data_IF_007489974362
#
_entry.id   IF_007489974362
#
_cell.length_a   1.000
_cell.length_b   1.000
_cell.length_c   1.000
_cell.angle_alpha   90.00
_cell.angle_beta   90.00
_cell.angle_gamma   90.00
#
_symmetry.space_group_name_H-M   'P 1'
#
loop_
_entity.id
_entity.type
_entity.pdbx_description
1 polymer ?
#
# COMPACT_ATOMS: atom_id res chain seq x y z
N UNK A 1 1.86 -1.53 27.27
CA UNK A 1 1.24 -0.23 26.51
C UNK A 1 0.73 -0.57 25.30
N UNK A 2 -0.06 0.14 25.16
CA UNK A 2 -0.84 -0.17 23.73
C UNK A 2 0.21 0.36 22.60
N UNK A 3 -0.50 -0.39 21.61
CA UNK A 3 0.21 0.36 20.59
C UNK A 3 -0.36 1.21 19.40
N UNK A 4 0.54 2.48 19.41
CA UNK A 4 0.22 3.85 18.67
C UNK A 4 -0.33 3.08 17.47
N UNK A 5 -1.60 4.24 17.69
CA UNK A 5 -3.00 3.64 16.25
C UNK A 5 -2.24 5.10 15.24
N UNK A 6 -2.74 4.74 13.82
CA UNK A 6 -1.87 5.65 12.85
C UNK A 6 -3.25 6.56 12.55
N UNK A 7 -2.93 7.94 13.35
CA UNK A 7 -3.68 9.14 12.76
C UNK A 7 -3.38 9.54 11.21
N UNK A 8 -4.21 10.83 11.23
CA UNK A 8 -3.75 12.04 9.69
C UNK A 8 -2.79 12.78 10.18
N UNK A 9 -1.85 12.75 9.28
CA UNK A 9 -0.67 13.80 9.39
C UNK A 9 0.35 13.00 9.95
N UNK A 10 0.78 11.79 10.61
CA UNK A 10 1.31 10.97 11.53
C UNK A 10 2.55 10.46 10.08
N UNK A 11 3.73 10.49 10.62
CA UNK A 11 4.96 9.80 9.66
C UNK A 11 5.38 8.26 9.63
N UNK A 12 4.87 7.62 8.55
CA UNK A 12 4.35 6.47 8.64
C UNK A 12 5.53 5.73 8.22
N UNK A 13 6.01 4.53 9.04
CA UNK A 13 7.28 3.65 8.08
C UNK A 13 6.35 2.16 7.47
N UNK A 14 6.69 1.64 6.71
CA UNK A 14 5.67 0.36 6.17
C UNK A 14 6.65 -0.54 5.49
N UNK A 15 7.13 -1.74 5.30
CA UNK A 15 6.95 -2.92 4.52
C UNK A 15 5.60 -2.89 3.91
N UNK A 16 5.79 -3.04 2.24
CA UNK A 16 4.81 -3.39 1.36
C UNK A 16 5.40 -4.20 0.41
N UNK A 17 4.23 -5.17 -0.29
CA UNK A 17 4.67 -5.47 -1.44
C UNK A 17 3.41 -5.75 -2.56
N UNK A 18 3.68 -5.06 -3.98
CA UNK A 18 2.29 -5.25 -4.80
C UNK A 18 2.32 -6.05 -5.85
N UNK A 19 0.74 -6.44 -5.81
CA UNK A 19 0.43 -7.14 -7.22
C UNK A 19 -0.32 -6.51 -7.72
N UNK A 20 -0.49 -6.77 -9.25
CA UNK A 20 -1.85 -6.67 -10.08
C UNK A 20 -3.00 -7.44 -9.25
N UNK A 21 -3.93 -7.19 -9.25
CA UNK A 21 -5.30 -7.92 -8.72
C UNK A 21 -6.03 -8.51 -10.04
N UNK A 22 -5.76 -10.11 -9.77
CA UNK A 22 -6.22 -11.31 -10.83
C UNK A 22 -6.65 -12.49 -9.47
N UNK A 23 -7.81 -12.59 -10.13
CA UNK A 23 -8.69 -13.94 -9.81
C UNK A 23 -8.19 -15.19 -9.70
N UNK A 24 -7.42 -14.84 -11.45
CA UNK A 24 -7.24 -16.18 -11.60
C UNK A 24 -6.27 -16.76 -10.96
N UNK A 25 -5.26 -16.07 -10.22
CA UNK A 25 -3.97 -16.01 -9.36
C UNK A 25 -4.82 -16.75 -8.07
N UNK A 26 -4.07 -17.11 -6.76
CA UNK A 26 -3.72 -17.53 -5.61
C UNK A 26 -3.83 -16.47 -4.81
N UNK A 27 -4.57 -16.53 -4.04
CA UNK A 27 -5.01 -14.91 -3.03
C UNK A 27 -4.71 -13.50 -3.94
N UNK A 28 -5.64 -13.36 -5.13
CA UNK A 28 -6.12 -12.94 -6.16
C UNK A 28 -4.47 -11.98 -6.31
N UNK A 29 -3.21 -12.46 -6.15
CA UNK A 29 -2.00 -12.04 -6.00
C UNK A 29 -1.34 -12.55 -7.59
N UNK A 30 -1.81 -11.34 -8.76
CA UNK A 30 -1.20 -11.25 -10.17
C UNK A 30 0.58 -11.14 -9.95
N UNK A 31 0.54 -10.31 -10.95
CA UNK A 31 1.87 -10.07 -11.08
C UNK A 31 2.50 -9.03 -10.31
N UNK A 32 3.68 -9.56 -9.68
CA UNK A 32 4.17 -8.37 -8.26
C UNK A 32 4.70 -7.36 -9.21
N UNK A 33 4.59 -6.30 -8.76
CA UNK A 33 5.41 -4.99 -9.59
C UNK A 33 6.33 -3.93 -8.68
N UNK A 34 6.09 -3.99 -7.28
CA UNK A 34 6.90 -3.40 -7.09
C UNK A 34 6.91 -4.33 -5.30
N UNK A 35 8.25 -4.08 -4.20
CA UNK A 35 8.12 -4.76 -2.82
C UNK A 35 9.35 -3.95 -2.54
N UNK A 36 9.08 -3.18 -1.09
CA UNK A 36 10.29 -2.58 -0.14
C UNK A 36 10.73 -3.22 0.39
N UNK A 37 10.41 -4.87 0.69
CA UNK A 37 11.14 -5.92 1.26
C UNK A 37 11.99 -6.45 0.09
N UNK A 38 11.74 -6.60 -0.58
CA UNK A 38 12.51 -6.65 -2.27
C UNK A 38 13.93 -5.92 -2.15
N UNK A 39 13.73 -4.71 -1.80
CA UNK A 39 15.21 -3.82 -1.29
C UNK A 39 15.88 -3.26 -0.82
N UNK A 40 14.92 -4.51 0.80
CA UNK A 40 15.22 -4.66 2.25
C UNK A 40 15.03 -2.54 2.45
N UNK A 41 14.24 -1.79 2.17
CA UNK A 41 14.44 -0.70 2.12
C UNK A 41 12.55 -0.29 2.51
N UNK A 42 12.64 0.21 4.12
CA UNK A 42 11.01 0.24 4.40
C UNK A 42 10.83 1.56 3.78
N UNK A 43 9.44 1.96 3.81
CA UNK A 43 9.08 3.26 3.19
C UNK A 43 7.98 4.08 4.21
N UNK A 44 8.50 5.45 3.72
CA UNK A 44 8.26 6.31 4.75
C UNK A 44 7.33 7.32 4.18
N UNK A 45 6.02 7.65 4.80
CA UNK A 45 5.52 8.73 4.22
C UNK A 45 4.72 9.53 5.22
N UNK A 46 3.61 10.86 4.33
CA UNK A 46 2.99 11.23 6.14
C UNK A 46 1.52 10.79 5.58
N UNK A 47 0.94 10.39 6.09
CA UNK A 47 -0.44 10.18 6.65
C UNK A 47 -1.56 11.39 5.90
N UNK A 48 -2.16 11.31 4.69
CA UNK A 48 -3.09 12.08 4.58
C UNK A 48 -2.46 13.07 3.52
N UNK A 49 -1.28 12.66 3.11
CA UNK A 49 -0.49 14.20 2.60
C UNK A 49 -0.41 14.50 1.28
N UNK A 50 -1.29 13.26 0.60
CA UNK A 50 -0.83 13.05 -0.98
C UNK A 50 0.23 12.24 -1.62
N UNK A 51 1.15 11.75 -0.54
CA UNK A 51 2.66 11.62 -0.99
C UNK A 51 2.11 10.18 -1.36
N UNK A 52 1.17 9.78 -1.69
CA UNK A 52 0.92 8.34 -1.85
C UNK A 52 -0.23 8.06 -2.61
N UNK A 53 -0.90 7.01 -3.28
CA UNK A 53 -2.13 6.41 -3.48
C UNK A 53 -2.87 6.82 -3.06
N UNK A 54 -4.43 7.23 -2.85
CA UNK A 54 -5.63 7.35 -2.42
C UNK A 54 -5.80 6.13 -1.29
N UNK A 55 -5.99 4.86 -2.33
CA UNK A 55 -5.97 3.91 -1.46
C UNK A 55 -5.07 3.35 -0.13
N UNK A 56 -3.75 4.24 -0.28
CA UNK A 56 -2.59 3.86 0.82
C UNK A 56 -3.58 4.38 2.31
N UNK A 57 -3.71 6.35 1.60
CA UNK A 57 -3.71 6.94 2.37
C UNK A 57 -5.04 6.78 3.50
N UNK A 58 -5.55 5.94 2.61
CA UNK A 58 -7.10 5.50 3.01
C UNK A 58 -7.08 4.44 3.79
N UNK A 59 -6.25 3.35 3.42
CA UNK A 59 -6.43 1.97 3.85
C UNK A 59 -5.76 1.54 4.55
N UNK A 60 -4.87 2.80 4.79
CA UNK A 60 -3.74 2.22 6.28
C UNK A 60 -4.33 2.87 7.58
N UNK A 61 -5.12 3.80 7.10
CA UNK A 61 -5.52 4.68 8.20
C UNK A 61 -6.17 3.45 9.41
N UNK A 62 -5.88 3.65 10.75
CA UNK A 62 -6.44 3.05 11.74
C UNK A 62 -5.45 1.63 12.26
N UNK A 63 -4.59 1.67 11.38
CA UNK A 63 -3.33 0.66 11.87
C UNK A 63 -3.14 0.54 13.05
N UNK A 64 -2.34 -0.42 13.44
CA UNK A 64 -1.38 -0.02 14.49
C UNK A 64 -0.21 -0.83 14.37
N UNK A 65 1.28 -0.28 15.30
CA UNK A 65 2.93 -0.32 14.87
C UNK A 65 2.33 -2.41 14.84
N UNK A 66 3.23 -2.62 14.40
CA UNK A 66 3.36 -4.39 14.00
C UNK A 66 1.90 -5.32 13.45
N UNK A 67 0.76 -4.35 12.96
CA UNK A 67 -0.16 -4.69 12.37
C UNK A 67 0.29 -5.16 10.43
N UNK A 68 -0.78 -5.79 10.10
CA UNK A 68 -0.29 -6.09 8.63
C UNK A 68 -1.87 -6.05 8.47
N UNK A 69 -2.01 -5.51 6.82
CA UNK A 69 -3.25 -5.77 6.17
C UNK A 69 -2.87 -5.36 4.92
N UNK A 70 -3.92 -6.25 4.20
CA UNK A 70 -3.99 -6.31 2.89
C UNK A 70 -5.08 -5.27 2.10
N UNK A 71 -4.37 -4.60 0.86
CA UNK A 71 -5.31 -3.31 0.78
C UNK A 71 -5.76 -4.07 -0.91
N UNK A 72 -6.90 -4.07 -0.98
CA UNK A 72 -7.77 -4.29 -2.69
C UNK A 72 -7.77 -2.77 -2.98
N UNK A 73 -7.51 -2.13 -4.25
CA UNK A 73 -7.13 -1.12 -4.02
C UNK A 73 -7.80 -1.07 -5.99
N UNK A 74 -9.18 -0.02 -5.67
CA UNK A 74 -9.39 0.08 -7.60
C UNK A 74 -8.54 1.22 -7.97
N UNK A 75 -8.95 1.41 -9.48
CA UNK A 75 -8.11 1.68 -10.16
C UNK A 75 -7.82 3.47 -9.99
N UNK A 76 -9.54 4.55 -9.23
CA UNK A 76 -9.44 4.98 -9.32
C UNK A 76 -8.78 5.84 -7.80
N UNK A 77 -8.81 4.95 -6.89
CA UNK A 77 -8.33 5.14 -6.04
C UNK A 77 -6.26 5.12 -5.85
N UNK A 78 -5.92 4.25 -6.76
CA UNK A 78 -4.31 4.16 -7.66
C UNK A 78 -3.94 4.80 -8.43
N UNK A 79 -3.41 4.20 -9.75
CA UNK A 79 -3.10 5.13 -10.71
C UNK A 79 -3.94 5.19 -12.11
N UNK A 80 -5.41 4.84 -11.89
CA UNK A 80 -5.98 5.48 -12.69
C UNK A 80 -6.18 5.20 -13.79
N UNK A 81 -6.63 5.66 -14.76
CA UNK A 81 -6.59 5.61 -16.42
C UNK A 81 -5.15 5.45 -16.76
N UNK A 82 -4.09 6.16 -16.57
CA UNK A 82 -2.95 6.09 -17.10
C UNK A 82 -2.06 5.02 -16.68
N UNK A 83 -2.51 3.95 -15.29
CA UNK A 83 -1.43 3.31 -14.61
C UNK A 83 0.05 4.10 -14.42
N UNK A 84 1.00 3.14 -14.81
CA UNK A 84 2.13 3.82 -13.78
C UNK A 84 3.80 3.00 -14.63
N UNK A 85 4.13 3.54 -15.19
CA UNK A 85 5.77 3.30 -16.03
C UNK A 85 5.73 2.25 -16.71
N UNK A 86 4.84 1.29 -16.91
CA UNK A 86 5.01 0.24 -18.08
C UNK A 86 4.97 -1.02 -17.16
N UNK A 87 4.85 -1.21 -16.25
CA UNK A 87 4.44 -1.80 -15.09
C UNK A 87 3.01 -2.34 -14.54
N UNK A 88 2.22 -0.87 -14.45
CA UNK A 88 0.84 -1.31 -14.03
C UNK A 88 0.10 -0.49 -15.09
N UNK A 89 -0.70 -1.18 -15.43
CA UNK A 89 -1.88 -1.04 -16.69
C UNK A 89 -2.73 -0.37 -16.73
N UNK A 90 -3.37 0.58 -17.40
CA UNK A 90 -4.49 1.69 -17.40
C UNK A 90 -5.74 0.85 -16.74
N UNK A 91 -6.60 1.41 -15.70
CA UNK A 91 -7.56 0.87 -15.43
C UNK A 91 -7.42 -0.40 -14.49
N UNK A 92 -5.83 -0.42 -13.55
CA UNK A 92 -5.77 -1.74 -13.23
C UNK A 92 -6.16 -1.37 -11.56
N UNK A 93 -7.25 -2.78 -11.09
CA UNK A 93 -6.72 -2.86 -9.36
C UNK A 93 -5.68 -3.45 -8.72
N UNK A 94 -5.16 -3.25 -7.79
CA UNK A 94 -4.27 -3.20 -6.76
C UNK A 94 -4.48 -3.85 -5.78
N UNK A 95 -3.40 -4.91 -5.50
CA UNK A 95 -3.48 -5.59 -3.92
C UNK A 95 -2.07 -5.37 -3.02
N UNK A 96 -2.50 -4.83 -2.67
CA UNK A 96 -1.08 -4.51 -1.41
C UNK A 96 -1.34 -5.57 0.03
N UNK A 97 0.22 -5.78 0.49
CA UNK A 97 0.45 -6.42 1.82
C UNK A 97 0.95 -5.07 2.47
N UNK A 98 0.68 -4.92 3.88
CA UNK A 98 1.06 -3.48 3.80
C UNK A 98 1.58 -4.16 5.58
N UNK A 99 2.12 -4.05 5.72
CA UNK A 99 3.05 -4.13 7.59
C UNK A 99 3.28 -2.57 7.78
N UNK A 100 3.23 -2.11 8.70
CA UNK A 100 3.22 -0.73 9.86
C UNK A 100 4.31 -1.39 10.76
N UNK A 101 5.47 -0.55 10.11
CA UNK A 101 6.61 -0.85 11.09
C UNK A 101 6.50 0.72 12.86
N UNK A 102 6.33 1.41 12.30
CA UNK A 102 6.70 2.96 12.96
C UNK A 102 5.59 3.72 12.77
N UNK A 103 5.67 4.50 13.42
CA UNK A 103 4.91 5.68 13.30
C UNK A 103 5.22 6.83 14.14
N UNK A 104 5.51 8.20 13.64
CA UNK A 104 6.32 9.16 14.33
C UNK A 104 5.05 10.49 14.30
#
# INVERSE_FOLDING_TARGET
AAARELTEGARVTVHYTGWLFDTAKPENKGAKFDSSRDRNDPFTFRLGGGEVIEGWDRGVAGMKVGGERTLTIPADMGYGARGAGGVIPPNATLLFDVELLDVK
#
